data_IF_211868620345
#
_entry.id   IF_211868620345
#
_cell.length_a   1.000
_cell.length_b   1.000
_cell.length_c   1.000
_cell.angle_alpha   90.00
_cell.angle_beta   90.00
_cell.angle_gamma   90.00
#
_symmetry.space_group_name_H-M   'P 1'
#
loop_
_entity.id
_entity.type
_entity.pdbx_description
1 polymer ?
#
# COMPACT_ATOMS: atom_id res chain seq x y z
N UNK A 1 0.61 -12.16 -5.06
CA UNK A 1 -0.24 -10.81 -4.17
C UNK A 1 -1.17 -11.33 -4.23
N UNK A 2 -2.18 -11.16 -3.44
CA UNK A 2 -3.80 -11.36 -3.79
C UNK A 2 -4.11 -10.39 -3.28
N UNK A 3 -4.42 -8.69 -4.40
CA UNK A 3 -5.43 -7.78 -4.46
C UNK A 3 -7.02 -8.17 -4.50
N UNK A 4 -7.20 -7.98 -3.28
CA UNK A 4 -8.79 -8.38 -3.37
C UNK A 4 -9.49 -7.00 -3.78
N UNK A 5 -9.96 -7.48 -4.75
CA UNK A 5 -10.58 -6.46 -5.39
C UNK A 5 -11.52 -6.50 -4.66
N UNK A 6 -12.10 -4.98 -3.84
CA UNK A 6 -13.54 -4.20 -3.44
C UNK A 6 -14.60 -4.07 -4.15
N UNK A 7 -15.54 -4.65 -4.02
CA UNK A 7 -16.86 -4.77 -5.06
C UNK A 7 -16.48 -3.08 -6.19
N UNK A 8 -16.51 -3.43 -7.39
CA UNK A 8 -16.44 -2.29 -7.97
C UNK A 8 -17.94 -1.47 -7.79
N UNK A 9 -18.13 -0.07 -7.63
CA UNK A 9 -19.71 0.31 -7.52
C UNK A 9 -19.62 0.78 -8.71
N UNK A 10 -20.38 0.13 -9.61
CA UNK A 10 -20.38 1.05 -10.68
C UNK A 10 -21.67 2.16 -10.92
N UNK A 11 -21.40 3.29 -11.29
CA UNK A 11 -22.36 4.59 -11.20
C UNK A 11 -22.80 4.39 -13.09
N UNK A 12 -23.54 3.68 -13.29
CA UNK A 12 -24.43 3.24 -14.40
C UNK A 12 -24.79 4.29 -15.09
N UNK A 13 -25.31 5.93 -14.19
CA UNK A 13 -25.62 6.92 -14.74
C UNK A 13 -24.63 7.74 -14.93
N UNK A 14 -23.23 7.79 -14.60
CA UNK A 14 -22.06 8.11 -15.01
C UNK A 14 -21.78 7.48 -16.54
N UNK A 15 -21.75 6.15 -16.29
CA UNK A 15 -20.87 5.47 -17.05
C UNK A 15 -19.52 5.08 -17.19
N UNK A 16 -19.28 4.93 -15.78
CA UNK A 16 -17.93 5.00 -14.80
C UNK A 16 -17.55 3.93 -13.48
N UNK A 17 -16.92 3.33 -13.45
CA UNK A 17 -16.30 1.95 -12.73
C UNK A 17 -15.73 2.95 -11.62
N UNK A 18 -16.17 2.99 -10.31
CA UNK A 18 -15.50 3.42 -9.23
C UNK A 18 -14.39 2.52 -8.51
N UNK A 19 -13.17 2.44 -8.58
CA UNK A 19 -12.43 1.75 -8.42
C UNK A 19 -11.57 1.87 -6.78
N UNK A 20 -11.53 1.13 -6.44
CA UNK A 20 -10.92 1.06 -4.70
C UNK A 20 -9.73 0.26 -5.02
N UNK A 21 -8.37 0.79 -4.84
CA UNK A 21 -7.31 -0.02 -4.63
C UNK A 21 -6.79 0.22 -3.28
N UNK A 22 -5.51 -0.64 -2.16
CA UNK A 22 -5.02 -0.74 -1.06
C UNK A 22 -3.99 -1.42 -1.74
N UNK A 23 -3.20 -0.69 -0.75
CA UNK A 23 -1.46 -0.90 -0.96
C UNK A 23 -0.62 -0.76 0.00
N UNK A 24 -0.17 -1.67 0.99
CA UNK A 24 0.97 -1.26 2.57
C UNK A 24 2.16 -0.70 1.82
N UNK A 25 2.63 0.61 1.98
CA UNK A 25 3.53 1.32 1.46
C UNK A 25 4.97 1.59 2.58
N UNK A 26 5.91 1.29 2.76
CA UNK A 26 6.93 1.26 3.11
C UNK A 26 7.49 2.80 3.76
N UNK A 27 7.55 3.00 4.42
CA UNK A 27 8.21 4.74 4.66
C UNK A 27 8.91 5.38 5.74
N UNK A 28 10.15 6.23 4.97
CA UNK A 28 10.53 6.49 6.15
C UNK A 28 10.82 7.97 6.40
N UNK A 29 10.63 8.43 7.53
CA UNK A 29 10.10 10.12 8.26
C UNK A 29 11.26 10.90 8.63
N UNK A 30 12.44 10.47 8.71
CA UNK A 30 13.83 10.45 9.07
C UNK A 30 14.38 9.99 10.50
N UNK A 31 13.35 9.48 11.16
CA UNK A 31 13.64 9.31 12.25
C UNK A 31 13.42 7.26 12.81
N UNK A 32 12.32 6.74 11.86
CA UNK A 32 11.71 5.43 11.89
C UNK A 32 11.02 5.05 10.16
N UNK A 33 11.52 3.68 10.33
CA UNK A 33 10.61 2.63 9.17
C UNK A 33 9.63 1.93 9.69
N UNK A 34 8.80 2.54 8.81
CA UNK A 34 6.99 1.92 9.02
C UNK A 34 6.34 1.57 7.67
N UNK A 35 5.62 1.35 7.65
CA UNK A 35 4.43 0.58 6.83
C UNK A 35 3.04 1.30 7.09
N UNK A 36 2.64 1.70 6.12
CA UNK A 36 1.23 2.94 5.78
C UNK A 36 0.18 1.97 4.89
N UNK A 37 -0.85 1.71 5.51
CA UNK A 37 -2.08 1.25 4.43
C UNK A 37 -2.97 2.37 4.06
N UNK A 38 -2.52 2.48 2.43
CA UNK A 38 -2.69 3.34 1.20
C UNK A 38 -4.40 2.62 0.97
N UNK A 39 -5.50 3.88 0.85
CA UNK A 39 -6.25 3.24 0.14
C UNK A 39 -6.40 4.14 -1.15
N UNK A 40 -6.98 3.97 -2.32
CA UNK A 40 -7.13 4.85 -3.29
C UNK A 40 -8.08 4.84 -4.00
N UNK A 41 -8.84 5.24 -3.95
CA UNK A 41 -10.23 5.40 -5.40
C UNK A 41 -10.03 6.50 -6.43
N UNK A 42 -10.23 5.29 -7.72
CA UNK A 42 -10.09 6.44 -9.29
C UNK A 42 -8.39 6.68 -9.13
N UNK A 43 -7.26 5.94 -8.34
CA UNK A 43 -6.25 6.02 -8.68
C UNK A 43 -5.45 7.41 -7.94
N UNK A 44 -6.83 8.24 -6.81
CA UNK A 44 -6.49 9.17 -5.98
C UNK A 44 -6.01 8.73 -4.69
N UNK A 45 -5.13 8.76 -3.46
CA UNK A 45 -5.09 8.85 -2.51
C UNK A 45 -6.39 9.22 -1.85
N UNK A 46 -7.09 8.95 -0.53
CA UNK A 46 -7.92 9.34 -0.25
C UNK A 46 -7.76 8.87 1.00
N UNK A 47 -7.48 8.15 1.59
CA UNK A 47 -6.94 7.32 3.10
C UNK A 47 -6.05 6.72 3.35
N UNK A 48 -5.35 7.06 4.93
CA UNK A 48 -4.35 6.59 5.61
C UNK A 48 -4.89 5.52 6.60
N UNK A 49 -5.46 4.36 6.47
CA UNK A 49 -5.75 3.73 8.39
C UNK A 49 -4.93 3.75 8.71
N UNK A 50 -3.30 3.38 9.11
CA UNK A 50 -2.63 2.90 10.13
C UNK A 50 -1.42 3.09 9.54
N UNK A 51 -0.74 3.19 10.66
CA UNK A 51 0.74 3.39 10.75
C UNK A 51 1.47 2.28 11.39
N UNK A 52 1.98 1.29 11.49
CA UNK A 52 3.30 0.53 12.34
C UNK A 52 4.51 0.63 11.79
N UNK A 53 5.34 0.71 12.79
CA UNK A 53 7.13 -0.06 12.51
C UNK A 53 7.50 -0.46 12.40
N UNK A 54 7.93 -0.83 11.17
CA UNK A 54 8.65 -1.55 11.24
C UNK A 54 10.01 -2.62 12.20
N UNK A 55 9.72 -3.72 12.52
CA UNK A 55 10.46 -4.39 13.80
C UNK A 55 11.85 -4.69 13.04
N UNK A 56 12.77 -5.05 13.76
CA UNK A 56 14.06 -5.55 13.29
C UNK A 56 14.08 -6.35 12.33
N UNK A 57 13.50 -7.67 13.12
CA UNK A 57 13.40 -8.84 12.13
C UNK A 57 13.01 -8.55 10.62
N UNK A 58 11.62 -8.01 10.63
CA UNK A 58 11.67 -7.05 9.42
C UNK A 58 12.19 -6.88 8.46
N UNK A 59 12.81 -5.69 9.15
CA UNK A 59 14.03 -4.67 7.98
C UNK A 59 14.97 -5.29 7.38
N UNK A 60 15.31 -6.51 8.62
CA UNK A 60 16.39 -7.44 8.00
C UNK A 60 16.31 -8.10 6.85
N UNK A 61 14.73 -8.70 6.45
CA UNK A 61 14.71 -9.47 5.90
C UNK A 61 14.23 -8.36 4.84
N UNK A 62 13.70 -7.50 4.41
CA UNK A 62 13.36 -5.88 3.37
C UNK A 62 15.12 -5.99 2.91
N UNK A 63 16.26 -5.50 3.96
CA UNK A 63 16.90 -5.18 3.17
C UNK A 63 17.62 -6.54 2.85
N UNK A 64 17.40 -8.23 2.79
CA UNK A 64 18.12 -9.02 2.35
C UNK A 64 17.40 -9.01 0.79
N UNK A 65 16.64 -8.72 0.64
CA UNK A 65 15.44 -8.91 -0.68
C UNK A 65 15.75 -7.87 -1.22
N UNK A 66 16.50 -6.65 -1.06
CA UNK A 66 16.97 -5.30 -1.73
C UNK A 66 18.69 -5.57 -2.13
N UNK A 67 19.20 -6.70 -1.15
CA UNK A 67 20.48 -6.86 -1.99
C UNK A 67 20.59 -7.61 -2.76
N UNK A 68 19.66 -8.36 -2.82
CA UNK A 68 19.21 -9.39 -3.90
C UNK A 68 19.47 -9.30 -5.66
N UNK A 69 18.07 -8.54 -5.43
CA UNK A 69 18.03 -7.77 -6.82
C UNK A 69 18.64 -6.72 -6.90
N UNK A 70 19.79 -6.61 -6.21
CA UNK A 70 21.27 -5.51 -6.75
C UNK A 70 22.07 -6.65 -7.74
N UNK A 71 22.17 -8.16 -7.45
CA UNK A 71 23.41 -8.48 -8.13
C UNK A 71 22.79 -8.98 -9.14
#
# INVERSE_FOLDING_TARGET
MFTQTGSAILRDDLGVEETTETDNIVRWDGERLYVEHDVYHNGQLVHRKYRRNVTEPVARALLAVINRTKQ
#
